data_IF_892976504166
#
_entry.id   IF_892976504166
#
_cell.length_a   1.000
_cell.length_b   1.000
_cell.length_c   1.000
_cell.angle_alpha   90.00
_cell.angle_beta   90.00
_cell.angle_gamma   90.00
#
_symmetry.space_group_name_H-M   'P 1'
#
loop_
_entity.id
_entity.type
_entity.pdbx_description
1 polymer ?
#
# COMPACT_ATOMS: atom_id res chain seq x y z
N UNK A 1 -28.71 2.79 1.37
CA UNK A 1 -27.95 2.51 -0.06
C UNK A 1 -27.12 3.60 -0.51
N UNK A 2 -27.44 4.54 -0.93
CA UNK A 2 -26.82 5.34 -1.34
C UNK A 2 -25.81 5.68 -1.14
N UNK A 3 -26.25 6.38 0.40
CA UNK A 3 -24.75 6.79 1.13
C UNK A 3 -23.80 5.79 1.29
N UNK A 4 -24.13 4.16 1.77
CA UNK A 4 -23.41 3.27 1.77
C UNK A 4 -22.54 2.94 0.59
N UNK A 5 -22.76 3.20 -0.48
CA UNK A 5 -22.26 2.95 -2.27
C UNK A 5 -21.24 4.26 -2.14
N UNK A 6 -21.43 5.45 -1.85
CA UNK A 6 -20.73 6.68 -1.96
C UNK A 6 -19.65 6.41 -0.76
N UNK A 7 -19.76 5.67 0.12
CA UNK A 7 -18.69 6.17 0.99
C UNK A 7 -18.01 4.62 0.73
N UNK A 8 -18.00 3.45 0.18
CA UNK A 8 -17.83 2.75 -0.96
C UNK A 8 -16.64 2.77 -1.53
N UNK A 9 -17.47 4.06 -2.87
CA UNK A 9 -16.67 4.98 -3.89
C UNK A 9 -15.57 5.45 -3.51
N UNK A 10 -15.45 6.67 -2.25
CA UNK A 10 -14.95 7.28 -1.57
C UNK A 10 -13.77 6.09 -1.10
N UNK A 11 -13.66 5.32 -0.25
CA UNK A 11 -12.92 4.75 0.23
C UNK A 11 -12.14 4.27 -1.36
N UNK A 12 -12.35 3.33 -2.25
CA UNK A 12 -12.02 3.26 -3.71
C UNK A 12 -11.05 3.98 -4.03
N UNK A 13 -11.25 5.36 -4.02
CA UNK A 13 -10.55 6.22 -4.88
C UNK A 13 -9.23 6.78 -3.40
N UNK A 14 -9.48 6.63 -2.30
CA UNK A 14 -8.43 6.82 -1.43
C UNK A 14 -7.08 5.24 -1.80
N UNK A 15 -8.10 4.23 -1.64
CA UNK A 15 -7.05 2.76 -2.35
C UNK A 15 -6.36 2.99 -3.57
N UNK A 16 -7.26 4.09 -4.90
CA UNK A 16 -6.53 3.98 -5.85
C UNK A 16 -5.33 4.84 -5.46
N UNK A 17 -5.21 6.19 -4.85
CA UNK A 17 -4.45 7.35 -4.28
C UNK A 17 -2.97 6.29 -4.04
N UNK A 18 -3.73 5.80 -2.42
CA UNK A 18 -2.69 4.65 -1.67
C UNK A 18 -2.08 3.23 -2.88
N UNK A 19 -2.62 3.75 -3.48
CA UNK A 19 -1.87 2.78 -4.96
C UNK A 19 -0.87 3.05 -5.85
N UNK A 20 -0.87 4.81 -5.56
CA UNK A 20 -0.26 5.77 -6.76
C UNK A 20 1.35 5.69 -6.06
N UNK A 21 0.73 6.04 -4.65
CA UNK A 21 1.88 5.87 -3.65
C UNK A 21 2.71 4.90 -3.41
N UNK A 22 2.19 3.67 -3.62
CA UNK A 22 2.83 2.29 -3.73
C UNK A 22 3.64 1.91 -4.54
N UNK A 23 3.06 2.40 -5.78
CA UNK A 23 4.01 2.05 -7.00
C UNK A 23 4.74 2.90 -7.12
N UNK A 24 4.60 4.15 -6.75
CA UNK A 24 5.69 5.24 -7.25
C UNK A 24 6.97 5.47 -6.10
N UNK A 25 6.57 6.75 -4.62
CA UNK A 25 7.34 7.25 -3.54
C UNK A 25 7.83 5.42 -3.06
N UNK A 26 7.14 4.55 -2.37
CA UNK A 26 7.56 3.35 -2.62
C UNK A 26 8.27 2.34 -2.93
N UNK A 27 8.70 2.61 -4.63
CA UNK A 27 9.49 1.69 -5.13
C UNK A 27 11.12 2.77 -5.35
N UNK A 28 10.44 4.15 -5.24
CA UNK A 28 11.83 4.93 -5.22
C UNK A 28 12.48 4.51 -3.93
N UNK A 29 11.39 4.78 -2.98
CA UNK A 29 12.12 3.87 -1.52
C UNK A 29 13.13 3.11 -1.45
N UNK A 30 12.29 1.80 -1.86
CA UNK A 30 13.09 0.68 -1.70
C UNK A 30 14.60 0.48 -2.61
N UNK A 31 14.18 1.21 -3.92
CA UNK A 31 15.55 1.42 -4.67
C UNK A 31 16.46 2.05 -4.18
N UNK A 32 16.80 3.02 -3.64
CA UNK A 32 17.35 3.97 -2.18
C UNK A 32 17.92 3.04 -0.92
N UNK A 33 16.73 2.25 -0.51
CA UNK A 33 17.24 1.50 0.31
C UNK A 33 18.37 0.11 -0.37
N UNK A 34 17.78 -0.35 -1.82
CA UNK A 34 19.32 -1.09 -2.04
C UNK A 34 20.35 -0.97 -2.47
N UNK A 35 20.39 0.80 -2.91
CA UNK A 35 21.70 1.19 -2.44
C UNK A 35 22.64 1.56 -1.60
N UNK A 36 21.95 1.35 -0.17
CA UNK A 36 22.35 1.60 0.98
C UNK A 36 22.28 0.41 1.61
N UNK A 37 21.70 -0.61 1.87
CA UNK A 37 21.53 -2.00 2.85
C UNK A 37 22.17 -3.06 1.85
N UNK A 38 22.39 -3.18 0.67
CA UNK A 38 22.65 -4.46 -0.46
C UNK A 38 21.41 -5.09 -0.94
N UNK A 39 21.93 -6.25 -1.74
CA UNK A 39 20.78 -7.02 -2.09
C UNK A 39 19.67 -7.95 -1.35
N UNK A 40 20.39 -8.89 -0.41
CA UNK A 40 19.88 -10.04 0.61
C UNK A 40 18.39 -8.84 1.18
N UNK A 41 18.29 -7.86 2.05
CA UNK A 41 17.53 -7.06 2.27
C UNK A 41 16.48 -6.09 1.48
N UNK A 42 17.32 -5.79 0.34
CA UNK A 42 16.30 -5.27 -0.26
C UNK A 42 15.58 -6.57 -1.12
N UNK A 43 15.42 -7.57 -1.38
CA UNK A 43 14.79 -8.77 -1.50
C UNK A 43 13.91 -9.21 -0.64
N UNK A 44 13.92 -9.06 0.65
CA UNK A 44 12.63 -9.01 1.77
C UNK A 44 12.04 -8.00 1.49
N UNK A 45 12.22 -6.52 1.19
CA UNK A 45 11.44 -5.40 0.81
C UNK A 45 11.11 -5.53 -0.25
N UNK A 46 11.35 -5.62 -0.88
CA UNK A 46 10.71 -6.19 -2.57
C UNK A 46 9.20 -7.13 -2.61
N UNK A 47 9.31 -8.04 -1.83
CA UNK A 47 8.73 -9.01 -1.42
C UNK A 47 7.57 -8.05 -0.44
N UNK A 48 7.87 -7.30 0.32
CA UNK A 48 7.16 -7.06 0.86
C UNK A 48 6.09 -6.31 0.53
N UNK A 49 6.87 -5.30 -0.34
CA UNK A 49 6.41 -4.45 -1.92
C UNK A 49 4.97 -4.77 -2.40
N UNK A 50 5.86 -6.15 -2.66
CA UNK A 50 4.91 -6.82 -4.11
C UNK A 50 3.20 -7.16 -3.10
N UNK A 51 3.37 -7.75 -1.87
CA UNK A 51 2.59 -8.10 -1.37
C UNK A 51 1.64 -6.82 -0.93
N UNK A 52 2.36 -5.39 -0.35
CA UNK A 52 1.25 -4.20 -0.36
C UNK A 52 0.46 -3.64 -1.58
N UNK A 53 1.21 -4.17 -2.83
CA UNK A 53 0.94 -3.61 -4.45
C UNK A 53 -0.73 -5.00 -4.59
N UNK A 54 -0.55 -6.18 -3.89
CA UNK A 54 -1.36 -6.89 -4.19
C UNK A 54 -2.93 -6.90 -3.36
N UNK A 55 -2.18 -5.96 -2.63
CA UNK A 55 -3.41 -6.45 -0.99
C UNK A 55 -4.82 -4.99 -1.35
N UNK A 56 -4.01 -3.94 -2.28
CA UNK A 56 -4.84 -3.33 -3.22
C UNK A 56 -6.23 -3.63 -3.79
N UNK A 57 -5.95 -4.31 -5.28
CA UNK A 57 -7.02 -5.50 -5.87
C UNK A 57 -7.70 -6.00 -4.66
N UNK A 58 -7.19 -6.89 -3.52
CA UNK A 58 -7.79 -7.99 -2.87
C UNK A 58 -8.94 -6.65 -1.86
N UNK A 59 -8.37 -5.57 -1.30
CA UNK A 59 -9.06 -4.87 -0.43
C UNK A 59 -10.12 -4.38 -0.89
N UNK A 60 -9.94 -4.06 -2.81
CA UNK A 60 -10.99 -3.57 -3.64
C UNK A 60 -12.41 -4.76 -3.49
N UNK A 61 -11.91 -5.92 -3.91
CA UNK A 61 -12.64 -6.60 -4.12
C UNK A 61 -13.32 -7.24 -2.34
N UNK A 62 -12.31 -7.02 -1.51
CA UNK A 62 -13.29 -7.07 -0.10
C UNK A 62 -14.57 -6.08 -0.01
N UNK A 63 -14.34 -4.95 -0.55
CA UNK A 63 -14.84 -3.88 -0.01
C UNK A 63 -16.63 -4.26 -0.58
N UNK A 64 -16.21 -4.91 -2.25
CA UNK A 64 -17.41 -4.63 -3.20
C UNK A 64 -18.50 -5.61 -3.10
N UNK A 65 -17.48 -6.61 -3.02
CA UNK A 65 -18.22 -8.26 -3.01
C UNK A 65 -18.38 -9.44 -1.45
N UNK A 66 -17.89 -8.64 -0.54
CA UNK A 66 -17.77 -9.49 0.67
C UNK A 66 -18.25 -8.47 1.71
N UNK A 67 -18.79 -7.55 1.84
CA UNK A 67 -18.97 -6.53 2.50
C UNK A 67 -18.05 -6.46 3.45
N UNK A 68 -16.76 -6.22 3.50
CA UNK A 68 -15.15 -6.30 4.08
C UNK A 68 -15.71 -5.04 5.09
N UNK A 69 -14.87 -5.51 6.14
CA UNK A 69 -15.40 -4.12 7.37
C UNK A 69 -14.30 -2.90 7.08
N UNK A 70 -14.93 -2.09 6.89
CA UNK A 70 -13.97 -0.41 5.95
C UNK A 70 -13.03 -0.34 7.29
N UNK A 71 -13.37 -0.39 8.32
CA UNK A 71 -12.21 -0.04 9.63
C UNK A 71 -10.99 -0.73 9.47
N UNK A 72 -11.25 -2.08 8.92
CA UNK A 72 -10.19 -3.40 9.25
C UNK A 72 -9.44 -3.16 8.14
N UNK A 73 -9.87 -2.80 6.76
CA UNK A 73 -9.26 -2.49 5.58
C UNK A 73 -8.49 -1.15 5.36
N UNK A 74 -9.16 -0.16 6.02
CA UNK A 74 -8.42 0.91 6.28
C UNK A 74 -7.34 0.79 7.02
N UNK A 75 -7.20 0.50 8.11
CA UNK A 75 -6.66 0.18 9.13
C UNK A 75 -5.31 -0.84 8.78
N UNK A 76 -5.37 -2.00 7.99
CA UNK A 76 -4.99 -2.72 7.62
C UNK A 76 -4.37 -2.12 6.39
N UNK A 77 -4.30 -1.48 5.47
CA UNK A 77 -3.35 -0.44 4.72
C UNK A 77 -2.52 -0.07 5.02
N UNK A 78 -3.24 1.08 6.11
CA UNK A 78 -2.39 2.26 6.84
C UNK A 78 -1.22 1.80 7.57
N UNK A 79 -1.35 0.63 8.23
CA UNK A 79 -0.54 -0.48 8.70
C UNK A 79 0.62 -0.87 8.11
N UNK A 80 0.54 -1.62 6.77
CA UNK A 80 1.24 -1.90 5.81
C UNK A 80 2.06 -0.79 5.74
N UNK A 81 1.53 0.49 5.31
CA UNK A 81 1.93 1.22 4.65
C UNK A 81 2.88 2.34 5.31
N UNK A 82 2.77 2.38 6.73
CA UNK A 82 3.05 2.61 7.55
C UNK A 82 4.93 1.91 7.94
N UNK A 83 4.53 0.46 7.97
CA UNK A 83 5.25 -0.63 8.38
C UNK A 83 6.64 -0.19 6.92
N UNK A 84 5.99 -0.63 5.78
CA UNK A 84 6.68 -0.65 4.82
C UNK A 84 7.60 0.83 5.06
N UNK A 85 7.22 1.79 5.27
CA UNK A 85 7.40 3.24 5.00
C UNK A 85 8.67 3.31 5.82
N UNK A 86 8.49 2.68 7.45
CA UNK A 86 9.70 3.73 8.10
C UNK A 86 10.46 2.12 8.03
N UNK A 87 10.80 0.98 7.47
CA UNK A 87 11.64 -0.16 7.21
C UNK A 87 12.27 0.11 5.98
N UNK A 88 11.48 0.38 4.86
CA UNK A 88 12.06 0.00 3.39
C UNK A 88 12.27 1.60 2.87
N UNK A 89 11.31 2.50 3.44
CA UNK A 89 11.37 3.70 2.00
C UNK A 89 11.34 4.69 2.74
N UNK A 90 12.48 5.05 4.16
CA UNK A 90 12.63 5.93 4.57
C UNK A 90 12.82 7.57 3.98
N UNK A 91 13.63 7.26 2.64
CA UNK A 91 13.67 7.96 2.06
C UNK A 91 13.53 7.90 0.79
N UNK A 92 12.21 8.80 0.31
CA UNK A 92 11.71 8.36 -1.42
C UNK A 92 12.05 9.22 -2.07
N UNK A 93 13.44 10.33 -1.94
CA UNK A 93 13.80 11.40 -2.66
C UNK A 93 13.99 10.48 -3.91
N UNK A 94 14.02 11.08 -5.47
CA UNK A 94 14.52 11.12 -6.38
C UNK A 94 16.05 11.85 -6.88
N UNK A 95 16.79 12.44 -5.67
CA UNK A 95 18.07 13.33 -5.90
C UNK A 95 19.22 12.24 -5.94
#
# INVERSE_FOLDING_TARGET
>A
MLGEVLIKVVITLLLCMSLVWTLLPWAFGLLNFQKKHGDPLYKIGRVCWWVMVTMHPVFAIGIWFFDASLSKLIFSLAAMHFFFGITFARNVSTQ
#
